data_IF_016747822933
#
_entry.id   IF_016747822933
#
_cell.length_a   1.000
_cell.length_b   1.000
_cell.length_c   1.000
_cell.angle_alpha   90.00
_cell.angle_beta   90.00
_cell.angle_gamma   90.00
#
_symmetry.space_group_name_H-M   'P 1'
#
loop_
_entity.id
_entity.type
_entity.pdbx_description
1 polymer ?
#
# COMPACT_ATOMS: atom_id res chain seq x y z
N UNK A 1 -1.95 -32.96 31.64
CA UNK A 1 -2.43 -33.22 30.13
C UNK A 1 -3.61 -32.51 30.00
N UNK A 2 -3.41 -31.28 29.05
CA UNK A 2 -4.60 -30.68 28.69
C UNK A 2 -5.65 -30.91 27.83
N UNK A 3 -6.73 -32.06 28.06
CA UNK A 3 -7.64 -32.33 27.18
C UNK A 3 -8.11 -31.24 26.67
N UNK A 4 -7.89 -30.62 25.41
CA UNK A 4 -8.25 -29.70 24.42
C UNK A 4 -9.74 -30.40 23.95
N UNK A 5 -10.70 -30.37 24.60
CA UNK A 5 -12.19 -30.14 23.95
C UNK A 5 -12.36 -29.34 22.85
N UNK A 6 -12.29 -30.59 21.49
CA UNK A 6 -12.49 -29.86 20.40
C UNK A 6 -14.45 -29.91 20.64
N UNK A 7 -14.34 -28.87 21.26
CA UNK A 7 -15.98 -28.17 21.36
C UNK A 7 -16.15 -27.89 19.50
N UNK A 8 -17.13 -29.05 18.96
CA UNK A 8 -17.05 -28.88 17.51
C UNK A 8 -18.56 -27.95 17.34
N UNK A 9 -17.85 -26.63 16.52
CA UNK A 9 -19.11 -26.13 16.48
C UNK A 9 -20.20 -26.71 15.78
N UNK A 10 -21.18 -25.41 15.71
CA UNK A 10 -22.63 -25.62 15.16
C UNK A 10 -22.56 -25.12 13.97
N UNK A 11 -23.20 -26.05 12.91
CA UNK A 11 -23.75 -25.19 11.33
C UNK A 11 -23.79 -23.82 11.44
N UNK A 12 -24.61 -22.94 12.07
CA UNK A 12 -24.93 -21.80 12.34
C UNK A 12 -23.41 -21.15 12.27
N UNK A 13 -22.29 -21.43 13.58
CA UNK A 13 -20.75 -20.88 13.78
C UNK A 13 -20.14 -21.01 12.93
N UNK A 14 -19.94 -22.17 12.17
CA UNK A 14 -19.22 -22.45 10.71
C UNK A 14 -19.45 -21.61 9.79
N UNK A 15 -20.76 -21.28 9.43
CA UNK A 15 -21.59 -20.16 8.76
C UNK A 15 -21.14 -18.62 8.66
N UNK A 16 -21.37 -18.58 10.09
CA UNK A 16 -20.61 -16.83 10.48
C UNK A 16 -19.16 -16.55 10.55
N UNK A 17 -18.34 -17.71 10.93
CA UNK A 17 -17.20 -17.35 10.80
C UNK A 17 -16.48 -17.85 9.48
N UNK A 18 -17.07 -18.89 8.65
CA UNK A 18 -16.93 -18.01 7.43
C UNK A 18 -17.37 -16.45 6.48
N UNK A 19 -18.50 -16.45 6.93
CA UNK A 19 -18.70 -14.79 6.87
C UNK A 19 -17.56 -14.10 7.62
N UNK A 20 -17.54 -13.90 8.19
CA UNK A 20 -16.26 -13.40 9.07
C UNK A 20 -15.34 -13.00 8.50
N UNK A 21 -14.54 -14.35 8.04
CA UNK A 21 -13.13 -14.79 7.10
C UNK A 21 -13.36 -14.04 5.55
N UNK A 22 -14.66 -14.40 5.18
CA UNK A 22 -14.60 -13.90 4.19
C UNK A 22 -14.65 -12.01 3.50
N UNK A 23 -15.18 -11.30 5.15
CA UNK A 23 -15.77 -9.77 5.16
C UNK A 23 -14.34 -9.72 5.56
N UNK A 24 -13.50 -10.34 6.43
CA UNK A 24 -12.27 -9.83 6.83
C UNK A 24 -11.43 -9.70 5.74
N UNK A 25 -11.03 -10.86 4.84
CA UNK A 25 -10.49 -10.83 3.47
C UNK A 25 -10.72 -9.29 2.12
N UNK A 26 -12.06 -8.97 2.71
CA UNK A 26 -12.67 -7.56 1.48
C UNK A 26 -12.09 -6.78 2.11
N UNK A 27 -11.97 -6.63 3.77
CA UNK A 27 -11.44 -5.12 4.32
C UNK A 27 -9.85 -5.45 3.85
N UNK A 28 -9.21 -6.35 4.10
CA UNK A 28 -7.68 -6.63 4.08
C UNK A 28 -7.30 -6.38 2.57
N UNK A 29 -8.10 -6.62 1.44
CA UNK A 29 -8.13 -6.12 -0.16
C UNK A 29 -8.06 -5.29 -0.12
N UNK A 30 -9.21 -4.29 -0.01
CA UNK A 30 -9.26 -2.82 -0.24
C UNK A 30 -8.44 -1.87 0.18
N UNK A 31 -8.21 -2.01 1.56
CA UNK A 31 -7.39 -1.08 2.66
C UNK A 31 -5.97 -1.35 1.84
N UNK A 32 -5.06 -3.04 1.44
CA UNK A 32 -4.24 -2.72 0.77
C UNK A 32 -3.96 -2.37 -0.82
N UNK A 33 -5.31 -2.38 -1.32
CA UNK A 33 -5.60 -1.39 -2.56
C UNK A 33 -5.25 -0.22 -2.72
N UNK A 34 -5.59 0.36 -1.64
CA UNK A 34 -5.82 2.14 -1.59
C UNK A 34 -4.08 2.37 -1.13
N UNK A 35 -3.75 1.64 -0.11
CA UNK A 35 -2.18 1.82 0.20
C UNK A 35 -1.57 2.02 -1.43
N UNK A 36 -1.56 0.94 -1.78
CA UNK A 36 -0.88 0.98 -3.05
C UNK A 36 -1.41 1.71 -4.13
N UNK A 37 -2.03 2.15 -4.31
CA UNK A 37 -2.75 3.39 -4.76
C UNK A 37 -2.02 5.08 -4.44
N UNK A 38 -1.51 5.28 -3.25
CA UNK A 38 -0.99 5.96 -2.70
C UNK A 38 -1.70 6.99 -1.44
N UNK A 39 -3.04 6.19 -1.84
CA UNK A 39 -3.92 6.64 0.18
C UNK A 39 -3.29 6.77 1.13
N UNK A 40 -3.32 7.21 2.06
CA UNK A 40 -2.45 7.47 3.37
C UNK A 40 -3.66 7.40 4.40
N UNK A 41 -3.80 6.26 5.41
CA UNK A 41 -4.84 5.95 6.39
C UNK A 41 -4.76 7.24 7.33
N UNK A 42 -5.05 7.72 7.49
CA UNK A 42 -5.77 8.48 9.02
C UNK A 42 -6.17 7.70 10.26
N UNK A 43 -5.56 7.90 11.02
CA UNK A 43 -6.37 7.40 11.87
C UNK A 43 -7.06 8.05 13.44
N UNK A 44 -8.47 7.69 12.94
CA UNK A 44 -9.23 8.80 14.09
C UNK A 44 -9.94 7.38 15.04
N UNK A 45 -9.19 7.59 16.55
CA UNK A 45 -9.33 6.90 17.59
C UNK A 45 -10.99 7.11 17.64
N UNK A 46 -12.26 7.27 16.93
CA UNK A 46 -13.48 7.84 17.76
C UNK A 46 -14.30 7.30 16.57
N UNK A 47 -13.79 6.58 15.52
CA UNK A 47 -15.06 5.56 14.41
C UNK A 47 -15.21 4.46 14.16
N UNK A 48 -16.11 3.88 13.54
CA UNK A 48 -15.83 2.48 13.06
C UNK A 48 -15.41 2.66 11.55
N UNK A 49 -14.33 3.45 11.28
CA UNK A 49 -13.57 3.22 9.79
C UNK A 49 -12.42 3.85 10.02
N UNK A 50 -11.96 3.50 8.64
CA UNK A 50 -10.59 4.28 8.46
C UNK A 50 -10.69 4.85 7.33
N UNK A 51 -9.91 6.52 7.64
CA UNK A 51 -10.41 7.40 6.50
C UNK A 51 -8.80 7.27 5.83
N UNK A 52 -8.86 7.87 4.47
CA UNK A 52 -7.95 7.76 3.55
C UNK A 52 -7.83 8.71 2.62
N UNK A 53 -6.48 9.69 3.30
CA UNK A 53 -5.94 10.91 2.73
C UNK A 53 -5.39 10.77 1.30
N UNK A 54 -5.30 11.35 0.25
CA UNK A 54 -4.68 11.24 -1.50
C UNK A 54 -3.39 12.57 -1.37
N UNK A 55 -2.40 12.11 -1.23
CA UNK A 55 -1.62 13.41 -1.52
C UNK A 55 -2.04 14.60 -2.58
N UNK A 56 -2.63 14.20 -3.53
CA UNK A 56 -2.94 14.91 -5.04
C UNK A 56 -4.63 15.23 -4.62
N UNK A 57 -4.82 16.42 -4.39
CA UNK A 57 -5.76 17.33 -3.83
C UNK A 57 -6.72 17.38 -5.17
N UNK A 58 -6.63 16.53 -6.00
CA UNK A 58 -7.65 16.38 -6.79
C UNK A 58 -8.20 15.14 -6.98
N UNK A 59 -7.61 13.94 -6.00
CA UNK A 59 -8.15 12.61 -5.49
C UNK A 59 -9.26 12.68 -4.85
N UNK A 60 -10.10 11.94 -4.83
CA UNK A 60 -10.79 11.73 -3.74
C UNK A 60 -11.03 11.23 -2.99
N UNK A 61 -11.14 11.98 -1.34
CA UNK A 61 -10.84 11.34 -0.30
C UNK A 61 -12.12 10.68 0.52
N UNK A 62 -11.84 9.16 1.28
CA UNK A 62 -12.46 8.23 1.31
C UNK A 62 -12.41 7.61 2.59
N UNK A 63 -13.30 6.70 2.75
CA UNK A 63 -13.85 6.30 4.29
C UNK A 63 -13.92 5.00 3.80
N UNK A 64 -13.69 4.23 4.45
CA UNK A 64 -13.48 2.61 4.43
C UNK A 64 -13.98 1.49 5.58
N UNK A 65 -15.10 1.55 5.77
CA UNK A 65 -16.37 1.58 6.95
C UNK A 65 -16.07 0.29 7.31
N UNK A 66 -16.31 -0.03 8.62
CA UNK A 66 -16.15 -1.40 8.93
C UNK A 66 -17.04 -3.21 8.50
N UNK A 67 -17.79 -2.33 7.58
CA UNK A 67 -18.49 -3.19 6.67
C UNK A 67 -17.89 -3.43 5.23
N UNK A 68 -16.63 -3.00 5.18
CA UNK A 68 -16.25 -2.69 4.02
C UNK A 68 -16.33 -1.51 2.96
N UNK A 69 -17.39 -0.90 3.46
CA UNK A 69 -17.78 -0.12 1.94
C UNK A 69 -17.11 1.08 1.78
N UNK A 70 -16.76 0.98 0.60
CA UNK A 70 -16.01 2.94 0.33
C UNK A 70 -17.08 3.76 0.57
N UNK A 71 -16.97 4.92 0.99
CA UNK A 71 -17.47 5.70 1.29
C UNK A 71 -16.53 7.53 0.60
N UNK A 72 -16.91 7.90 -0.18
CA UNK A 72 -16.53 9.23 -0.38
C UNK A 72 -16.59 10.36 0.77
N UNK A 73 -15.68 10.93 1.41
CA UNK A 73 -15.40 12.10 2.50
C UNK A 73 -15.11 13.77 2.28
N UNK A 74 -16.81 13.80 1.10
CA UNK A 74 -16.56 15.99 1.51
C UNK A 74 -15.85 16.72 0.87
N UNK A 75 -16.15 17.81 0.31
CA UNK A 75 -17.23 17.59 -0.52
C UNK A 75 -16.46 17.30 -1.71
N UNK A 76 -16.77 16.66 -2.57
CA UNK A 76 -16.40 16.98 -4.10
C UNK A 76 -16.90 18.18 -4.61
N UNK A 77 -15.74 18.93 -5.50
CA UNK A 77 -16.25 19.89 -6.31
C UNK A 77 -17.38 19.71 -7.18
N UNK A 78 -18.08 18.95 -6.65
CA UNK A 78 -19.01 18.56 -7.42
C UNK A 78 -20.27 18.03 -6.61
N UNK A 79 -21.76 18.56 -7.09
CA UNK A 79 -22.94 18.76 -6.62
C UNK A 79 -23.33 17.41 -6.20
N UNK A 80 -23.91 17.37 -5.29
CA UNK A 80 -24.62 16.64 -3.93
C UNK A 80 -24.95 15.25 -4.82
N UNK A 81 -25.22 14.54 -6.17
CA UNK A 81 -25.74 13.91 -6.44
C UNK A 81 -24.87 12.49 -6.90
N UNK A 82 -23.19 12.83 -6.70
CA UNK A 82 -22.47 11.80 -6.53
C UNK A 82 -21.22 11.15 -5.58
N UNK A 83 -22.44 10.84 -4.30
CA UNK A 83 -21.81 9.85 -3.41
C UNK A 83 -21.75 8.84 -3.50
N UNK A 84 -20.82 8.50 -4.17
CA UNK A 84 -20.38 7.31 -4.68
C UNK A 84 -20.26 5.88 -2.97
N UNK A 85 -20.91 5.56 -2.97
CA UNK A 85 -20.85 4.39 -1.48
C UNK A 85 -20.63 3.43 -2.82
N UNK A 86 -19.54 2.16 -2.34
CA UNK A 86 -18.76 1.67 -3.29
C UNK A 86 -19.07 0.07 -2.19
N UNK A 87 -19.73 -0.35 -2.32
CA UNK A 87 -20.52 -1.79 -1.45
C UNK A 87 -19.14 -2.58 -1.64
N UNK A 88 -19.24 -3.55 -1.16
CA UNK A 88 -18.31 -4.76 -0.89
C UNK A 88 -18.51 -5.84 -1.29
N UNK A 89 -19.25 -6.16 -1.81
CA UNK A 89 -19.61 -7.01 -3.22
C UNK A 89 -19.29 -6.54 -4.87
N UNK A 90 -19.67 -5.15 -4.80
CA UNK A 90 -19.11 -4.53 -6.09
C UNK A 90 -17.77 -4.37 -6.12
N UNK A 91 -17.24 -5.25 -6.66
CA UNK A 91 -15.42 -5.28 -7.14
C UNK A 91 -15.18 -4.93 -8.21
N UNK A 92 -16.25 -4.54 -9.07
CA UNK A 92 -15.95 -3.96 -10.76
C UNK A 92 -15.84 -2.07 -10.21
N UNK A 93 -16.96 -2.03 -9.50
CA UNK A 93 -17.23 -0.51 -8.98
C UNK A 93 -15.82 -0.15 -8.25
N UNK A 94 -15.66 -0.68 -7.53
CA UNK A 94 -14.23 -0.59 -6.64
C UNK A 94 -12.83 -0.32 -7.44
N UNK A 95 -12.76 -1.29 -8.51
CA UNK A 95 -11.48 -1.17 -9.40
C UNK A 95 -11.68 0.24 -9.90
N UNK A 96 -12.89 0.27 -10.86
CA UNK A 96 -12.74 1.51 -12.03
C UNK A 96 -12.63 2.97 -10.88
N UNK A 97 -13.02 2.80 -9.47
CA UNK A 97 -12.66 4.05 -9.01
C UNK A 97 -11.32 3.95 -8.67
N UNK A 98 -10.10 2.84 -8.54
CA UNK A 98 -9.28 2.50 -7.84
C UNK A 98 -8.15 3.09 -9.58
N UNK A 99 -8.24 2.97 -10.87
CA UNK A 99 -8.00 3.07 -12.16
C UNK A 99 -8.03 4.32 -12.28
N UNK A 100 -9.65 5.33 -11.65
CA UNK A 100 -9.02 6.76 -11.60
C UNK A 100 -8.75 7.81 -10.60
N UNK A 101 -8.18 7.33 -9.51
CA UNK A 101 -7.13 7.59 -8.89
C UNK A 101 -5.97 8.38 -9.66
N UNK A 102 -5.41 9.39 -9.35
CA UNK A 102 -4.19 10.25 -10.00
C UNK A 102 -3.23 9.37 -9.42
N UNK A 103 -1.97 8.52 -10.23
CA UNK A 103 -1.21 8.05 -9.48
C UNK A 103 -0.02 8.55 -9.52
N UNK A 104 0.59 8.13 -7.87
CA UNK A 104 1.46 8.92 -7.37
C UNK A 104 2.84 9.18 -8.63
N UNK A 105 2.72 10.39 -8.19
CA UNK A 105 4.37 10.91 -9.21
C UNK A 105 5.33 10.11 -8.59
N UNK A 106 6.58 9.99 -9.50
CA UNK A 106 8.10 9.50 -8.85
C UNK A 106 8.69 10.05 -8.13
N UNK A 107 8.24 11.12 -7.48
CA UNK A 107 8.62 11.92 -6.51
C UNK A 107 7.64 11.53 -5.26
N UNK A 108 6.78 12.04 -5.41
CA UNK A 108 5.81 10.95 -4.13
C UNK A 108 5.93 9.92 -3.95
N UNK A 109 6.10 9.00 -4.75
CA UNK A 109 6.80 7.49 -4.36
C UNK A 109 8.04 7.57 -3.46
N UNK A 110 8.66 8.18 -4.14
CA UNK A 110 9.97 8.68 -3.31
C UNK A 110 10.05 9.16 -1.59
N UNK A 111 8.78 9.81 -1.54
CA UNK A 111 8.25 10.40 -0.45
C UNK A 111 7.63 9.82 0.55
N UNK A 112 7.23 8.32 -0.14
CA UNK A 112 6.99 7.84 0.71
C UNK A 112 7.36 5.96 1.10
N UNK A 113 8.54 6.48 0.62
CA UNK A 113 9.95 5.36 0.65
C UNK A 113 10.37 5.27 1.76
N UNK A 114 10.62 3.85 2.54
CA UNK A 114 11.16 3.76 4.14
C UNK A 114 12.14 4.27 4.09
N UNK A 115 13.03 5.05 5.12
CA UNK A 115 14.52 5.72 4.65
C UNK A 115 15.56 4.39 5.07
N UNK A 116 15.08 3.25 5.44
CA UNK A 116 15.36 1.96 5.27
C UNK A 116 15.67 1.26 4.06
N UNK A 117 14.96 1.30 2.85
CA UNK A 117 15.25 1.38 1.65
C UNK A 117 16.14 2.25 0.71
N UNK A 118 15.47 3.67 0.57
CA UNK A 118 16.79 4.99 0.66
C UNK A 118 18.25 4.46 0.84
N UNK A 119 18.42 4.15 2.01
CA UNK A 119 19.51 3.68 2.57
C UNK A 119 20.28 2.45 2.15
N UNK A 120 19.91 1.80 2.06
CA UNK A 120 19.90 0.66 1.27
C UNK A 120 20.45 0.86 -0.28
N UNK A 121 19.36 1.55 -0.93
CA UNK A 121 19.68 1.95 -2.21
C UNK A 121 21.30 2.53 -2.68
N UNK A 122 21.04 3.76 -1.58
CA UNK A 122 22.57 4.56 -1.34
C UNK A 122 23.74 3.68 -1.38
N UNK A 123 23.69 2.68 -0.15
CA UNK A 123 24.64 2.13 0.08
C UNK A 123 25.32 1.37 -0.45
N UNK A 124 24.09 0.87 -1.33
CA UNK A 124 24.60 -0.59 -2.74
C UNK A 124 25.17 0.41 -4.08
N UNK A 125 24.97 1.78 -4.13
CA UNK A 125 25.34 2.57 -5.29
C UNK A 125 27.12 2.73 -4.94
N UNK A 126 27.52 3.27 -3.43
CA UNK A 126 28.41 3.78 -2.99
C UNK A 126 29.06 2.23 -2.89
N UNK A 127 28.92 1.37 -2.91
CA UNK A 127 29.42 -0.20 -3.18
C UNK A 127 30.03 -0.42 -4.59
N UNK A 128 28.52 0.33 -5.16
CA UNK A 128 29.21 -0.14 -6.76
C UNK A 128 30.00 0.86 -7.13
N UNK A 129 29.95 1.91 -6.82
CA UNK A 129 30.93 3.44 -6.96
C UNK A 129 32.64 2.88 -6.87
N UNK A 130 32.97 2.44 -5.32
CA UNK A 130 34.43 1.95 -5.05
C UNK A 130 34.51 0.66 -5.44
N UNK A 131 33.68 -0.80 -6.02
CA UNK A 131 33.93 -1.14 -6.95
C UNK A 131 34.89 -1.15 -8.39
N UNK A 132 33.89 0.04 -8.97
CA UNK A 132 34.49 0.60 -9.82
C UNK A 132 35.84 1.38 -9.73
N UNK A 133 35.90 2.34 -8.55
CA UNK A 133 37.04 2.70 -8.73
C UNK A 133 38.85 2.00 -8.30
N UNK A 134 38.10 0.97 -7.50
CA UNK A 134 39.16 -0.03 -7.17
C UNK A 134 39.70 -0.93 -8.27
N UNK A 135 38.55 -1.73 -9.49
CA UNK A 135 38.75 -1.86 -10.60
C UNK A 135 39.51 -0.98 -11.56
N UNK A 136 39.46 0.05 -11.44
CA UNK A 136 40.08 1.25 -12.79
C UNK A 136 41.07 1.19 -11.89
N UNK A 137 41.19 1.66 -10.92
CA UNK A 137 42.80 1.44 -9.83
C UNK A 137 43.65 0.47 -10.17
N UNK A 138 43.59 -0.68 -10.33
CA UNK A 138 44.29 -1.99 -10.07
C UNK A 138 44.76 -2.08 -12.23
N UNK A 139 43.95 -2.05 -12.49
CA UNK A 139 43.78 -1.86 -13.90
C UNK A 139 44.89 -0.82 -14.68
N UNK A 140 44.62 0.47 -14.08
CA UNK A 140 45.78 1.57 -14.63
C UNK A 140 47.18 1.02 -14.02
N UNK A 141 47.39 0.37 -12.71
CA UNK A 141 48.25 0.36 -12.26
C UNK A 141 48.91 -1.40 -12.91
N UNK A 142 48.10 -2.24 -13.40
CA UNK A 142 48.89 -3.26 -14.03
C UNK A 142 49.07 -2.63 -15.54
N UNK A 143 48.48 -1.80 -16.12
CA UNK A 143 48.70 -1.10 -17.28
C UNK A 143 50.02 -0.60 -17.19
N UNK A 144 50.50 0.24 -16.30
CA UNK A 144 51.66 0.84 -15.87
C UNK A 144 52.64 -0.21 -15.79
N UNK A 145 52.77 -1.28 -14.90
CA UNK A 145 53.38 -2.25 -14.78
C UNK A 145 53.82 -3.16 -16.39
N UNK A 146 53.20 -3.26 -16.95
CA UNK A 146 52.76 -4.02 -18.69
C UNK A 146 53.29 -3.15 -19.84
N UNK A 147 53.27 -1.33 -19.71
CA UNK A 147 53.85 -1.07 -20.10
C UNK A 147 55.42 -0.05 -20.14
N UNK A 148 55.43 -0.44 -18.87
CA UNK A 148 56.73 0.12 -17.99
C UNK A 148 56.87 1.81 -18.26
N UNK A 149 57.65 2.50 -17.88
CA UNK A 149 57.61 4.20 -18.05
C UNK A 149 57.77 4.64 -19.66
#
# INVERSE_FOLDING_TARGET
MFETQDQEYSDEERRQWRANERHGKILAHRFSSLVLHGYRPVVHCELDCFDFEHPHKQAIQVQLWADGKLVDRYPSSVRDGYRTIINPSDQQLFSRFLESVPKPTELQKLMATPMSELLMTALAWILMLTLLSITWAITKTLWHFLTGP
#
